data_IF_864813102347
#
_entry.id   IF_864813102347
#
_cell.length_a   1.000
_cell.length_b   1.000
_cell.length_c   1.000
_cell.angle_alpha   90.00
_cell.angle_beta   90.00
_cell.angle_gamma   90.00
#
_symmetry.space_group_name_H-M   'P 1'
#
loop_
_entity.id
_entity.type
_entity.pdbx_description
1 polymer ?
#
# COMPACT_ATOMS: atom_id res chain seq x y z
N UNK A 1 7.83 -20.16 2.39
CA UNK A 1 7.10 -19.12 1.69
C UNK A 1 7.33 -17.78 1.53
N UNK A 2 6.95 -17.07 0.20
CA UNK A 2 7.08 -16.31 0.06
C UNK A 2 6.39 -15.05 0.52
N UNK A 3 6.05 -13.75 0.42
CA UNK A 3 5.55 -13.30 0.63
C UNK A 3 4.46 -12.87 0.01
N UNK A 4 3.54 -12.33 -0.22
CA UNK A 4 2.14 -11.78 -0.51
C UNK A 4 2.33 -11.36 -1.81
N UNK A 5 2.30 -10.51 -3.06
CA UNK A 5 2.27 -9.54 -4.07
C UNK A 5 1.34 -8.56 -3.42
N UNK A 6 1.91 -7.60 -4.08
CA UNK A 6 0.85 -6.32 -3.66
C UNK A 6 -0.71 -6.15 -3.93
N UNK A 7 -0.81 -7.24 -5.19
CA UNK A 7 -2.26 -7.70 -5.03
C UNK A 7 -2.81 -8.75 -4.49
N UNK A 8 -1.64 -9.48 -4.17
CA UNK A 8 -2.35 -10.79 -3.13
C UNK A 8 -2.84 -9.82 -1.70
N UNK A 9 -1.74 -9.16 -1.47
CA UNK A 9 -1.97 -8.29 0.06
C UNK A 9 -3.01 -7.34 -0.17
N UNK A 10 -3.49 -6.91 -0.59
CA UNK A 10 -4.60 -6.08 -0.99
C UNK A 10 -5.92 -6.51 -1.34
N UNK A 11 -6.08 -7.55 -2.12
CA UNK A 11 -7.39 -8.48 -1.73
C UNK A 11 -7.47 -9.11 -0.35
N UNK A 12 -6.09 -9.52 0.15
CA UNK A 12 -6.53 -10.34 1.64
C UNK A 12 -7.06 -9.18 2.36
N UNK A 13 -6.64 -7.50 2.63
CA UNK A 13 -6.51 -6.21 3.23
C UNK A 13 -8.06 -5.93 2.74
N UNK A 14 -8.85 -6.33 1.67
CA UNK A 14 -10.16 -5.44 1.66
C UNK A 14 -10.79 -6.54 1.82
N UNK A 15 -11.03 -8.13 1.83
CA UNK A 15 -11.42 -8.65 2.54
C UNK A 15 -11.55 -8.93 4.47
N UNK A 16 -9.94 -8.66 5.22
CA UNK A 16 -10.41 -8.45 6.14
C UNK A 16 -11.34 -6.89 6.48
N UNK A 17 -10.80 -5.57 5.82
CA UNK A 17 -11.59 -4.91 5.97
C UNK A 17 -13.63 -5.33 6.00
N UNK A 18 -13.65 -5.88 4.94
CA UNK A 18 -14.76 -6.16 4.32
C UNK A 18 -15.68 -7.08 5.62
N UNK A 19 -14.91 -8.07 6.37
CA UNK A 19 -15.31 -8.30 7.45
C UNK A 19 -15.66 -7.59 8.84
N UNK A 20 -15.25 -6.41 8.97
CA UNK A 20 -14.79 -5.66 9.89
C UNK A 20 -16.58 -4.86 9.67
N UNK A 21 -15.98 -4.27 8.82
CA UNK A 21 -17.30 -3.54 8.15
C UNK A 21 -18.31 -4.42 8.56
N UNK A 22 -18.94 -5.56 8.09
CA UNK A 22 -20.30 -6.37 8.70
C UNK A 22 -20.62 -6.35 9.96
N UNK A 23 -19.69 -6.04 10.98
CA UNK A 23 -19.92 -5.12 12.32
C UNK A 23 -20.64 -6.91 13.02
N UNK A 24 -20.61 -8.00 12.70
CA UNK A 24 -20.85 -9.25 12.52
C UNK A 24 -20.14 -10.30 14.00
N UNK A 25 -18.88 -9.68 13.62
CA UNK A 25 -17.46 -10.39 14.90
C UNK A 25 -17.39 -10.05 16.22
N UNK A 26 -17.27 -11.14 17.02
CA UNK A 26 -16.90 -11.26 18.13
C UNK A 26 -16.21 -9.87 18.15
N UNK A 27 -15.59 -9.54 19.51
CA UNK A 27 -14.89 -8.57 19.77
C UNK A 27 -13.38 -9.24 19.78
N UNK A 28 -13.21 -10.55 20.13
CA UNK A 28 -12.32 -11.38 19.88
C UNK A 28 -11.43 -11.26 18.36
N UNK A 29 -12.60 -11.70 17.39
CA UNK A 29 -12.30 -11.71 16.47
C UNK A 29 -12.04 -10.61 15.42
N UNK A 30 -12.50 -9.98 16.17
CA UNK A 30 -12.74 -8.08 15.19
C UNK A 30 -11.05 -7.60 15.36
N UNK A 31 -10.54 -7.98 17.18
CA UNK A 31 -8.89 -7.58 17.36
C UNK A 31 -8.25 -8.18 16.44
N UNK A 32 -8.58 -9.75 16.03
CA UNK A 32 -7.62 -10.19 15.40
C UNK A 32 -7.63 -9.80 13.53
N UNK A 33 -8.96 -9.67 13.43
CA UNK A 33 -9.30 -8.64 11.70
C UNK A 33 -8.52 -7.41 11.87
N UNK A 34 -8.63 -6.87 12.96
CA UNK A 34 -7.86 -5.75 12.95
C UNK A 34 -6.28 -5.82 12.84
N UNK A 35 -5.77 -6.53 13.57
CA UNK A 35 -4.10 -6.75 13.56
C UNK A 35 -3.97 -8.03 12.31
N UNK A 36 -4.56 -7.87 11.59
CA UNK A 36 -4.24 -8.69 10.27
C UNK A 36 -4.50 -7.44 9.41
N UNK A 37 -5.34 -7.21 9.41
CA UNK A 37 -5.25 -5.76 8.46
C UNK A 37 -3.96 -5.01 8.19
N UNK A 38 -3.66 -4.65 9.86
CA UNK A 38 -2.29 -3.80 10.11
C UNK A 38 -1.53 -4.59 8.95
N UNK A 39 -1.32 -5.60 9.54
CA UNK A 39 0.19 -6.62 9.18
C UNK A 39 -0.12 -6.53 7.28
N UNK A 40 -1.41 -6.46 6.88
CA UNK A 40 -1.39 -6.61 5.37
C UNK A 40 -1.39 -4.91 4.96
N UNK A 41 -1.61 -4.14 5.28
CA UNK A 41 -1.76 -2.58 5.07
C UNK A 41 -0.22 -2.44 5.25
N UNK A 42 0.48 -2.95 6.31
CA UNK A 42 2.17 -2.42 6.22
C UNK A 42 2.64 -3.00 4.61
N UNK A 43 2.59 -4.30 4.46
CA UNK A 43 3.02 -5.04 3.39
C UNK A 43 2.88 -4.60 2.17
N UNK A 44 1.63 -3.79 1.86
CA UNK A 44 1.10 -3.02 0.67
C UNK A 44 2.20 -1.73 0.66
N UNK A 45 1.99 -0.97 2.21
CA UNK A 45 2.97 -0.29 1.68
C UNK A 45 4.51 0.06 1.48
N UNK A 46 4.84 -1.47 2.40
CA UNK A 46 6.32 -1.55 1.48
C UNK A 46 6.65 -1.89 0.63
N UNK A 47 5.40 -2.89 -0.33
CA UNK A 47 5.45 -2.81 -1.92
C UNK A 47 5.41 -1.85 -2.50
N UNK A 48 4.28 -0.56 -1.94
CA UNK A 48 4.34 0.67 -3.33
C UNK A 48 5.96 1.20 -2.69
N UNK A 49 6.40 1.11 -1.84
CA UNK A 49 7.64 2.09 -1.59
C UNK A 49 8.17 1.48 -2.86
N UNK A 50 8.71 0.44 -2.30
CA UNK A 50 9.73 -0.65 -3.42
C UNK A 50 9.63 -0.12 -4.71
N UNK A 51 8.02 0.04 -5.26
CA UNK A 51 7.77 0.55 -6.59
C UNK A 51 8.02 1.35 -6.93
N UNK A 52 7.84 2.40 -6.23
CA UNK A 52 7.96 3.61 -6.38
C UNK A 52 9.59 4.11 -6.83
N UNK A 53 10.24 3.35 -5.65
CA UNK A 53 12.24 3.53 -5.71
C UNK A 53 12.05 2.66 -7.33
N UNK A 54 11.60 2.20 -7.68
CA UNK A 54 12.46 1.47 -9.04
C UNK A 54 11.73 2.25 -9.88
N UNK A 55 10.42 3.00 -10.14
CA UNK A 55 10.46 3.69 -10.78
C UNK A 55 11.37 5.35 -11.17
N UNK A 56 11.58 5.24 -10.12
CA UNK A 56 12.50 6.74 -9.71
C UNK A 56 14.00 6.52 -10.45
N UNK A 57 14.13 4.92 -9.96
CA UNK A 57 15.62 4.65 -10.61
C UNK A 57 15.65 4.46 -12.47
N UNK A 58 14.15 4.08 -12.49
CA UNK A 58 13.92 4.05 -14.16
C UNK A 58 13.77 5.42 -14.88
N UNK A 59 13.82 6.20 -13.94
CA UNK A 59 13.43 7.48 -15.01
C UNK A 59 14.43 8.93 -14.86
N UNK A 60 15.83 8.31 -13.83
CA UNK A 60 16.54 9.38 -13.34
C UNK A 60 17.10 9.83 -14.73
N UNK A 61 17.30 10.99 -15.10
CA UNK A 61 17.90 11.62 -15.76
C UNK A 61 19.61 11.00 -15.86
N UNK A 62 20.28 11.10 -17.28
CA UNK A 62 21.67 10.79 -16.96
C UNK A 62 22.74 11.36 -16.14
N UNK A 63 22.04 13.13 -16.05
CA UNK A 63 22.70 13.55 -15.00
C UNK A 63 22.77 13.42 -13.94
N UNK A 64 22.28 12.91 -13.70
CA UNK A 64 21.82 12.52 -11.89
C UNK A 64 20.50 12.78 -11.79
N UNK A 65 19.62 13.71 -12.23
CA UNK A 65 18.88 14.19 -11.51
C UNK A 65 17.34 13.10 -11.99
N UNK A 66 16.51 13.25 -11.51
CA UNK A 66 15.33 12.77 -11.23
C UNK A 66 14.88 13.21 -12.31
N UNK A 67 13.71 12.56 -13.12
CA UNK A 67 12.83 12.80 -14.20
C UNK A 67 11.65 13.24 -13.19
N UNK A 68 10.86 14.07 -13.64
CA UNK A 68 9.58 14.66 -12.88
C UNK A 68 8.66 13.56 -12.89
N UNK A 69 7.97 12.62 -12.37
CA UNK A 69 6.61 11.51 -12.31
C UNK A 69 5.30 12.35 -12.65
N UNK A 70 4.46 12.49 -13.17
CA UNK A 70 3.20 12.98 -12.90
C UNK A 70 2.26 12.17 -11.93
N UNK A 71 2.06 11.15 -11.80
CA UNK A 71 1.54 10.35 -10.18
C UNK A 71 2.10 10.73 -9.14
N UNK A 72 3.21 10.91 -9.29
CA UNK A 72 4.00 11.00 -7.65
C UNK A 72 3.62 12.03 -7.71
N UNK A 73 3.45 13.14 -8.11
CA UNK A 73 3.01 14.45 -8.15
C UNK A 73 1.96 14.64 -6.95
N UNK A 74 0.76 13.73 -7.76
CA UNK A 74 -0.93 13.07 -7.05
C UNK A 74 -1.14 13.63 -5.61
N UNK A 75 0.69 13.68 -5.43
CA UNK A 75 0.46 13.49 -3.93
C UNK A 75 0.07 15.15 -3.49
N UNK A 76 0.41 15.59 -4.17
CA UNK A 76 0.93 16.83 -3.90
C UNK A 76 -0.43 17.76 -4.46
N UNK A 77 -0.05 17.10 -4.82
CA UNK A 77 -1.27 17.98 -5.14
C UNK A 77 -1.93 18.29 -4.59
N UNK A 78 -2.31 18.02 -3.39
CA UNK A 78 -2.39 18.11 -2.65
C UNK A 78 -2.62 18.83 -2.41
N UNK A 79 -1.48 19.64 -2.37
CA UNK A 79 -1.64 20.40 -1.84
C UNK A 79 -2.04 21.29 -2.38
N UNK A 80 -1.95 21.47 -2.53
CA UNK A 80 -2.26 22.30 -3.07
C UNK A 80 -3.35 22.60 -3.13
N UNK A 81 -2.94 22.59 -2.75
CA UNK A 81 -3.65 23.17 -3.04
C UNK A 81 -4.24 23.97 -2.94
#
# INVERSE_FOLDING_TARGET
MSEPTFEEALGQLETTVARLEGGDLPLEEALRAFEEGIRLARTCAARLEDAERRVRLLTRAPDGTEAEVPFAVGNEGTTDA
#
